data_IF_986288228193
#
_entry.id   IF_986288228193
#
_cell.length_a   1.000
_cell.length_b   1.000
_cell.length_c   1.000
_cell.angle_alpha   90.00
_cell.angle_beta   90.00
_cell.angle_gamma   90.00
#
_symmetry.space_group_name_H-M   'P 1'
#
loop_
_entity.id
_entity.type
_entity.pdbx_description
1 polymer ?
#
# COMPACT_ATOMS: atom_id res chain seq x y z
N UNK A 1 4.87 -19.16 21.03
CA UNK A 1 5.20 -19.11 19.77
C UNK A 1 6.42 -17.89 19.81
N UNK A 2 7.64 -17.88 19.39
CA UNK A 2 8.21 -16.59 19.78
C UNK A 2 7.58 -15.48 18.98
N UNK A 3 7.73 -13.98 18.90
CA UNK A 3 7.18 -13.06 18.46
C UNK A 3 8.07 -12.32 17.60
N UNK A 4 8.56 -13.18 16.42
CA UNK A 4 9.60 -12.80 15.35
C UNK A 4 8.79 -11.54 15.00
N UNK A 5 9.85 -10.28 15.19
CA UNK A 5 8.98 -8.79 14.47
C UNK A 5 7.35 -8.87 15.20
N UNK A 6 7.08 -7.76 15.92
CA UNK A 6 5.64 -6.94 16.71
C UNK A 6 5.50 -5.87 15.54
N UNK A 7 4.94 -6.22 14.56
CA UNK A 7 4.36 -5.25 13.45
C UNK A 7 3.13 -5.16 13.85
N UNK A 8 2.94 -3.62 13.89
CA UNK A 8 1.91 -3.07 15.15
C UNK A 8 1.44 -1.97 13.86
N UNK A 9 -0.03 -1.64 13.77
CA UNK A 9 -0.48 -1.19 13.30
C UNK A 9 -1.50 0.04 14.33
N UNK A 10 -0.80 1.54 13.99
CA UNK A 10 -1.51 2.74 14.65
C UNK A 10 -2.58 3.08 14.05
N UNK A 11 -3.69 3.49 14.54
CA UNK A 11 -4.43 4.67 13.96
C UNK A 11 -4.57 5.56 14.42
N UNK A 12 -4.27 6.65 14.00
CA UNK A 12 -3.78 8.09 14.29
C UNK A 12 -4.90 8.81 14.28
N UNK A 13 -5.72 8.78 13.17
CA UNK A 13 -7.32 9.59 13.14
C UNK A 13 -8.33 8.75 12.03
N UNK A 14 -9.47 8.24 12.50
CA UNK A 14 -10.29 7.75 11.60
C UNK A 14 -10.27 8.91 10.97
N UNK A 15 -10.93 7.87 9.48
CA UNK A 15 -11.17 7.41 8.36
C UNK A 15 -12.63 7.75 7.73
N UNK A 16 -13.32 8.14 6.99
CA UNK A 16 -14.51 8.12 6.38
C UNK A 16 -14.36 7.04 5.31
N UNK A 17 -15.18 5.78 5.33
CA UNK A 17 -15.38 4.55 4.37
C UNK A 17 -15.80 5.08 3.03
N UNK A 18 -16.43 5.86 3.13
CA UNK A 18 -17.00 6.42 1.87
C UNK A 18 -16.07 7.55 0.86
N UNK A 19 -14.79 7.46 1.50
CA UNK A 19 -13.94 7.95 0.60
C UNK A 19 -12.65 7.10 0.25
N UNK A 20 -12.46 7.48 -0.89
CA UNK A 20 -10.88 6.40 -1.08
C UNK A 20 -9.71 7.36 -1.24
N UNK A 21 -8.39 6.43 -0.23
CA UNK A 21 -7.17 6.88 -0.01
C UNK A 21 -6.13 6.47 -0.45
N UNK A 22 -5.37 7.30 -0.59
CA UNK A 22 -3.57 6.76 -0.81
C UNK A 22 -2.89 6.41 0.39
N UNK A 23 -2.52 5.25 0.79
CA UNK A 23 -1.78 5.56 1.71
C UNK A 23 0.00 5.55 1.13
N UNK A 24 0.92 6.17 1.84
CA UNK A 24 2.10 5.92 1.63
C UNK A 24 2.79 5.00 3.02
N UNK A 25 3.68 4.34 2.61
CA UNK A 25 4.31 3.19 3.48
C UNK A 25 5.80 3.11 2.89
N UNK A 26 6.69 3.60 4.10
CA UNK A 26 8.10 3.51 4.61
C UNK A 26 8.29 3.39 5.97
N UNK A 27 9.96 2.13 5.93
CA UNK A 27 10.74 1.79 4.50
C UNK A 27 9.98 0.53 4.03
N UNK A 28 10.55 0.76 2.60
CA UNK A 28 10.16 -0.53 1.72
C UNK A 28 10.65 -1.62 2.06
N UNK A 29 11.94 -1.80 2.68
CA UNK A 29 12.53 -2.71 3.04
C UNK A 29 12.74 -3.92 1.65
N UNK A 30 13.85 -4.99 1.97
CA UNK A 30 13.77 -5.72 1.41
C UNK A 30 12.33 -6.68 0.89
N UNK A 31 11.70 -7.22 1.74
CA UNK A 31 10.87 -8.13 1.38
C UNK A 31 9.38 -6.95 1.94
N UNK A 32 9.22 -6.08 1.84
CA UNK A 32 7.72 -5.14 2.15
C UNK A 32 7.13 -5.81 3.37
N UNK A 33 7.23 -7.06 3.84
CA UNK A 33 6.86 -7.82 4.97
C UNK A 33 5.88 -7.00 5.57
N UNK A 34 6.55 -5.58 6.34
CA UNK A 34 5.49 -4.95 7.09
C UNK A 34 4.46 -4.04 6.62
N UNK A 35 4.42 -4.17 4.85
CA UNK A 35 3.00 -4.05 4.46
C UNK A 35 2.30 -4.92 4.27
N UNK A 36 2.85 -6.13 3.61
CA UNK A 36 2.21 -7.16 3.55
C UNK A 36 1.37 -7.41 4.83
N UNK A 37 1.73 -7.37 6.10
CA UNK A 37 1.98 -7.82 7.29
C UNK A 37 0.60 -7.12 7.68
N UNK A 38 0.46 -5.40 7.44
CA UNK A 38 -0.56 -4.69 7.64
C UNK A 38 -1.50 -4.51 6.70
N UNK A 39 -1.62 -4.76 5.41
CA UNK A 39 -2.24 -4.54 4.27
C UNK A 39 -2.89 -5.59 2.98
N UNK A 40 -1.78 -6.72 3.61
CA UNK A 40 -2.52 -8.19 2.65
C UNK A 40 -3.19 -9.19 3.56
N UNK A 41 -2.37 -8.99 5.05
CA UNK A 41 -3.26 -9.86 6.01
C UNK A 41 -4.24 -9.29 7.24
N UNK A 42 -5.28 -10.53 8.33
CA UNK A 42 -5.76 -9.19 9.18
C UNK A 42 -4.50 -9.39 10.51
N UNK A 43 -3.54 -9.52 10.19
CA UNK A 43 -2.52 -9.86 11.55
C UNK A 43 -2.30 -8.43 12.23
N UNK A 44 -2.40 -7.39 11.83
CA UNK A 44 -2.46 -6.33 12.57
C UNK A 44 -3.88 -5.76 13.33
N UNK A 45 -5.10 -6.09 12.74
CA UNK A 45 -6.60 -5.96 12.72
C UNK A 45 -6.53 -5.24 11.55
N UNK A 46 -6.51 -4.89 10.65
CA UNK A 46 -6.52 -3.48 9.44
C UNK A 46 -8.27 -3.28 9.27
N UNK A 47 -8.68 -4.47 9.34
CA UNK A 47 -10.76 -4.20 8.99
C UNK A 47 -10.86 -3.85 10.47
N UNK A 48 -10.18 -4.06 11.88
CA UNK A 48 -11.05 -2.92 13.21
C UNK A 48 -10.54 -2.05 12.91
N UNK A 49 -9.49 -1.25 12.94
CA UNK A 49 -9.07 -0.44 13.02
C UNK A 49 -9.67 0.55 12.11
N UNK A 50 -9.73 0.59 10.84
CA UNK A 50 -10.35 0.91 9.88
C UNK A 50 -11.19 -0.37 9.00
N UNK A 51 -12.97 0.45 9.70
CA UNK A 51 -13.82 -0.34 9.61
C UNK A 51 -14.55 0.30 8.10
N UNK A 52 -14.74 -0.69 7.18
CA UNK A 52 -15.19 -0.75 5.78
C UNK A 52 -14.22 0.24 5.10
N UNK A 53 -12.92 0.33 5.25
CA UNK A 53 -11.94 0.27 4.38
C UNK A 53 -10.97 -1.45 3.92
N UNK A 54 -11.14 -0.96 2.60
CA UNK A 54 -10.33 -2.48 1.92
C UNK A 54 -8.59 -2.03 1.91
N UNK A 55 -7.69 -2.68 2.40
CA UNK A 55 -6.57 -2.08 1.59
C UNK A 55 -6.26 -2.52 0.40
N UNK A 56 -5.89 -2.27 -0.25
CA UNK A 56 -4.85 -2.51 -1.42
C UNK A 56 -3.47 -2.29 -1.41
N UNK A 57 -2.46 -3.08 -2.07
CA UNK A 57 -1.07 -2.97 -1.92
C UNK A 57 -0.61 -3.14 -3.34
N UNK A 58 -0.06 -1.98 -4.01
CA UNK A 58 0.41 -1.42 -4.93
C UNK A 58 1.76 -2.35 -5.22
N UNK A 59 1.88 -3.25 -6.14
CA UNK A 59 2.91 -3.96 -6.66
C UNK A 59 3.49 -3.93 -8.00
N UNK A 60 4.45 -4.34 -8.27
CA UNK A 60 5.39 -4.38 -9.36
C UNK A 60 4.38 -5.38 -11.32
N UNK A 61 3.69 -4.57 -11.35
CA UNK A 61 3.04 -5.47 -12.66
C UNK A 61 3.92 -6.70 -13.38
N UNK A 62 4.65 -6.70 -13.15
CA UNK A 62 5.56 -8.24 -13.41
C UNK A 62 4.82 -9.32 -12.78
N UNK A 63 4.32 -9.13 -11.56
CA UNK A 63 3.88 -9.96 -10.27
C UNK A 63 2.09 -10.70 -10.76
N UNK A 64 1.51 -10.16 -12.04
CA UNK A 64 0.28 -10.31 -12.66
C UNK A 64 0.51 -11.29 -13.84
N UNK A 65 1.37 -11.01 -14.42
CA UNK A 65 1.83 -11.86 -16.11
C UNK A 65 1.81 -13.05 -15.61
N UNK A 66 1.57 -14.28 -14.85
CA UNK A 66 1.21 -15.57 -14.61
C UNK A 66 -0.06 -15.32 -13.99
N UNK A 67 -1.14 -16.67 -14.88
CA UNK A 67 -2.25 -16.42 -14.48
C UNK A 67 -2.71 -16.96 -12.94
N UNK A 68 -1.89 -18.16 -12.70
CA UNK A 68 -2.33 -18.75 -11.29
C UNK A 68 -1.67 -17.92 -10.19
N UNK A 69 -0.07 -17.07 -10.35
CA UNK A 69 0.10 -16.23 -9.42
C UNK A 69 -0.91 -14.97 -9.21
N UNK A 70 -1.34 -14.11 -10.58
CA UNK A 70 -1.87 -13.70 -10.48
C UNK A 70 -3.28 -13.63 -9.71
N UNK A 71 -4.01 -14.45 -9.55
CA UNK A 71 -5.07 -14.70 -8.62
C UNK A 71 -4.70 -14.94 -7.56
N UNK A 72 -3.99 -15.29 -6.86
CA UNK A 72 -3.28 -15.69 -5.62
C UNK A 72 -2.95 -14.03 -5.17
N UNK A 73 -2.14 -13.42 -5.60
CA UNK A 73 -1.55 -12.14 -5.98
C UNK A 73 -3.10 -11.12 -5.10
N UNK A 74 -4.57 -11.24 -6.28
CA UNK A 74 -4.77 -10.20 -6.35
C UNK A 74 -6.05 -10.97 -5.02
N UNK A 75 -6.48 -12.15 -4.61
CA UNK A 75 -7.01 -12.56 -3.48
C UNK A 75 -5.69 -12.09 -2.11
N UNK A 76 -4.87 -12.00 -2.07
CA UNK A 76 -4.34 -11.23 -0.67
C UNK A 76 -4.41 -9.34 -0.78
N UNK A 77 -5.33 -9.28 -1.91
CA UNK A 77 -5.04 -7.78 -1.69
C UNK A 77 -4.25 -7.18 -2.56
N UNK A 78 -3.08 -7.37 -3.38
CA UNK A 78 -2.23 -7.22 -4.49
C UNK A 78 -2.72 -6.33 -5.16
N UNK A 79 -2.63 -5.35 -6.12
CA UNK A 79 -3.09 -4.68 -7.13
C UNK A 79 -1.65 -4.03 -7.88
N UNK A 80 -1.43 -3.85 -9.53
CA UNK A 80 -0.44 -3.36 -9.84
C UNK A 80 -0.45 -2.04 -9.39
N UNK A 81 0.86 -1.98 -9.68
CA UNK A 81 1.00 -0.07 -9.54
C UNK A 81 1.13 0.36 -10.99
N UNK A 82 0.39 0.36 -11.78
CA UNK A 82 0.21 0.73 -12.93
C UNK A 82 -0.59 2.35 -12.51
N UNK A 83 -0.49 3.18 -13.29
CA UNK A 83 -1.69 4.67 -13.44
C UNK A 83 -2.90 3.87 -13.46
N UNK A 84 -3.40 3.19 -14.70
CA UNK A 84 -4.47 2.41 -14.57
C UNK A 84 -4.80 1.74 -13.28
N UNK A 85 -5.12 0.88 -12.90
CA UNK A 85 -4.87 0.44 -11.35
C UNK A 85 -5.24 1.24 -10.44
N UNK A 86 -4.41 2.20 -9.91
CA UNK A 86 -4.88 3.34 -9.19
C UNK A 86 -6.13 3.97 -9.47
N UNK A 87 -6.03 4.34 -10.71
CA UNK A 87 -7.34 5.45 -11.07
C UNK A 87 -8.27 4.62 -11.11
N UNK A 88 -8.29 3.50 -11.25
CA UNK A 88 -9.67 2.19 -11.05
C UNK A 88 -10.00 2.58 -9.88
N UNK A 89 -9.17 2.15 -8.71
CA UNK A 89 -9.53 2.21 -7.54
C UNK A 89 -9.98 3.16 -6.91
N UNK A 90 -9.45 4.47 -7.28
CA UNK A 90 -10.02 5.77 -6.56
C UNK A 90 -11.12 6.00 -6.95
N UNK A 91 -11.27 5.76 -8.40
CA UNK A 91 -13.20 6.12 -9.61
C UNK A 91 -14.21 5.60 -8.71
N UNK A 92 -13.61 4.52 -8.09
CA UNK A 92 -15.26 3.61 -7.47
C UNK A 92 -15.64 4.68 -6.13
N UNK A 93 -17.14 5.19 -6.71
CA UNK A 93 -17.96 6.16 -6.07
C UNK A 93 -18.57 5.40 -4.88
N UNK A 94 -18.79 4.25 -4.56
CA UNK A 94 -18.77 3.95 -3.26
C UNK A 94 -17.79 4.16 -1.92
N UNK A 95 -16.71 4.96 -2.43
CA UNK A 95 -15.64 4.60 -1.42
C UNK A 95 -14.88 3.11 -1.20
N UNK A 96 -13.99 3.39 -0.04
CA UNK A 96 -13.97 2.11 0.70
C UNK A 96 -12.58 1.95 0.39
N UNK A 97 -11.91 2.48 -0.18
CA UNK A 97 -10.76 1.70 -1.20
C UNK A 97 -9.30 2.13 -0.28
N UNK A 98 -8.46 1.72 -0.15
CA UNK A 98 -7.20 2.33 0.37
C UNK A 98 -6.21 1.81 -0.40
N UNK A 99 -5.71 2.71 -1.29
CA UNK A 99 -3.92 2.25 -2.14
C UNK A 99 -3.26 2.65 -1.65
N UNK A 100 -2.48 1.61 -0.88
CA UNK A 100 -1.19 1.54 -0.27
C UNK A 100 -0.01 1.57 -1.22
N UNK A 101 0.75 2.22 -1.30
CA UNK A 101 2.07 2.80 -2.43
C UNK A 101 3.46 2.59 -1.47
N UNK A 102 4.04 1.92 -2.02
CA UNK A 102 5.47 2.20 -1.27
C UNK A 102 6.13 3.59 -1.73
N UNK A 103 6.64 4.24 -0.99
CA UNK A 103 7.32 5.34 -1.00
C UNK A 103 8.91 5.26 -1.01
N UNK A 104 9.24 5.47 -2.34
CA UNK A 104 10.36 5.25 -2.77
C UNK A 104 10.96 3.79 -4.15
N UNK A 105 11.95 3.83 -4.68
CA UNK A 105 12.30 2.88 -5.24
C UNK A 105 13.82 2.17 -4.70
N UNK A 106 14.20 1.04 -5.67
CA UNK A 106 15.13 0.44 -5.44
C UNK A 106 16.64 1.28 -5.02
N UNK A 107 16.90 2.17 -5.26
CA UNK A 107 17.78 3.10 -4.89
C UNK A 107 17.60 3.51 -2.98
N UNK A 108 16.64 3.96 -2.82
CA UNK A 108 15.70 4.48 -1.44
C UNK A 108 15.93 2.68 -0.48
N UNK A 109 15.98 2.02 -1.17
CA UNK A 109 15.40 0.33 -0.24
C UNK A 109 17.10 0.16 0.17
N UNK A 110 18.26 0.17 -0.48
CA UNK A 110 19.42 0.29 0.05
C UNK A 110 20.08 1.31 0.50
N UNK A 111 19.72 2.26 0.65
CA UNK A 111 20.21 3.72 1.10
C UNK A 111 19.40 3.85 2.78
N UNK A 112 18.49 3.19 3.09
CA UNK A 112 17.94 3.10 4.29
C UNK A 112 18.54 3.14 5.33
N UNK A 113 18.71 3.91 6.29
CA UNK A 113 19.39 3.89 7.25
C UNK A 113 19.01 4.30 8.78
N UNK A 114 19.10 3.36 9.47
CA UNK A 114 17.65 3.56 11.17
C UNK A 114 18.63 4.90 11.34
N UNK A 115 17.11 6.05 11.45
CA UNK A 115 17.52 7.46 12.05
C UNK A 115 17.49 8.44 11.35
N UNK A 116 17.60 8.08 9.61
CA UNK A 116 17.38 9.00 8.47
C UNK A 116 15.92 8.62 7.59
N UNK A 117 15.27 9.73 7.61
CA UNK A 117 14.19 9.61 6.28
C UNK A 117 14.37 10.21 5.13
N UNK A 118 14.84 9.52 4.09
CA UNK A 118 15.32 10.22 2.96
C UNK A 118 13.97 9.27 1.93
N UNK A 119 13.48 10.42 1.61
CA UNK A 119 12.32 9.88 0.39
C UNK A 119 12.91 10.82 -0.49
N UNK A 120 13.44 10.26 -1.72
CA UNK A 120 13.09 10.60 -3.07
C UNK A 120 11.71 10.86 -3.73
N UNK A 121 11.31 11.74 -3.62
CA UNK A 121 9.40 12.38 -4.14
C UNK A 121 10.22 13.03 -5.09
N UNK A 122 10.70 13.69 -5.29
CA UNK A 122 11.26 14.52 -6.28
C UNK A 122 10.93 14.50 -7.71
N UNK A 123 11.36 12.86 -8.08
CA UNK A 123 11.28 12.82 -9.53
C UNK A 123 9.73 11.37 -9.56
N UNK A 124 9.53 10.83 -8.87
CA UNK A 124 8.17 10.28 -8.45
C UNK A 124 6.98 10.63 -8.10
N UNK A 125 6.28 11.95 -8.54
CA UNK A 125 5.38 12.65 -8.22
C UNK A 125 3.72 12.00 -9.35
N UNK A 126 3.89 10.26 -9.94
CA UNK A 126 2.77 10.50 -10.71
C UNK A 126 1.56 9.79 -9.94
N UNK A 127 1.30 9.27 -8.41
CA UNK A 127 0.69 9.03 -7.39
C UNK A 127 -0.01 11.00 -6.99
N UNK A 128 0.95 11.55 -6.97
CA UNK A 128 0.60 13.08 -6.28
C UNK A 128 -0.43 13.67 -7.47
N UNK A 129 0.12 13.18 -8.59
CA UNK A 129 -0.60 13.72 -9.88
C UNK A 129 -1.91 13.05 -10.34
N UNK A 130 -2.19 12.02 -9.47
CA UNK A 130 -3.34 11.13 -9.91
C UNK A 130 -4.46 11.65 -8.54
N UNK A 131 -3.41 11.57 -7.07
CA UNK A 131 -4.05 11.98 -6.02
C UNK A 131 -5.33 13.66 -6.47
N UNK A 132 -4.30 14.37 -6.80
CA UNK A 132 -4.91 15.45 -7.18
C UNK A 132 -5.96 15.77 -8.52
N UNK A 133 -6.07 14.30 -9.25
CA UNK A 133 -7.01 14.56 -10.38
C UNK A 133 -8.24 13.65 -9.39
N UNK A 134 -8.42 12.71 -8.52
CA UNK A 134 -9.53 12.15 -7.62
C UNK A 134 -9.87 12.93 -6.42
N UNK A 135 -8.99 13.80 -5.79
CA UNK A 135 -9.46 14.63 -4.79
C UNK A 135 -8.46 15.33 -3.85
#
# INVERSE_FOLDING_TARGET
TPKKFPIQLIRTTPLDPRRNYIFGFHPHGVLAAGAFGNFCTESTEFGKKFPGLSPHLLTLPCWFRLPLFREYAMAGGLVSSEPSSLEHLLAQPRGGHAAVIALGGPPEALDAHPGALRLQLRARRGFVRIALKFG
#
